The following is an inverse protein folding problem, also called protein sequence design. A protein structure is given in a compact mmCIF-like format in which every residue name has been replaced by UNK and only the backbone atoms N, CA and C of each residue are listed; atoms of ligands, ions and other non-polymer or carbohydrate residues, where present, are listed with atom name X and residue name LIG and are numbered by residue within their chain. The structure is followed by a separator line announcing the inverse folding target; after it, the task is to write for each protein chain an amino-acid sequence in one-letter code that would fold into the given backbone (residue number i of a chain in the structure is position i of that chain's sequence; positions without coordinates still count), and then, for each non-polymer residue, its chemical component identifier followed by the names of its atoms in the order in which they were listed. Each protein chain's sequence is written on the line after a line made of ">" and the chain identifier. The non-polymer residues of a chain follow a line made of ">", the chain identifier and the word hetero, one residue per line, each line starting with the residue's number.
data_IF_233699934977
#
_entry.id   IF_233699934977
#
_cell.length_a   1.000
_cell.length_b   1.000
_cell.length_c   1.000
_cell.angle_alpha   90.00
_cell.angle_beta   90.00
_cell.angle_gamma   90.00
#
_symmetry.space_group_name_H-M   'P 1'
#
loop_
_entity.id
_entity.type
_entity.pdbx_description
1 polymer ?
#
# COMPACT_ATOMS: atom_id res chain seq x y z
N UNK A 1 -36.56 19.04 19.33
CA UNK A 1 -37.48 18.61 20.00
C UNK A 1 -37.97 17.21 20.23
N UNK A 2 -38.57 16.29 21.13
CA UNK A 2 -38.75 15.16 20.97
C UNK A 2 -39.72 14.27 19.61
N UNK A 3 -39.23 13.16 19.80
CA UNK A 3 -40.34 12.18 18.65
C UNK A 3 -40.04 11.03 19.13
N UNK A 4 -40.25 10.17 19.96
CA UNK A 4 -40.18 8.79 20.65
C UNK A 4 -41.10 8.09 19.63
N UNK A 5 -41.11 7.11 18.77
CA UNK A 5 -41.88 5.87 18.48
C UNK A 5 -41.29 4.37 18.37
N UNK A 6 -41.58 3.67 19.13
CA UNK A 6 -41.11 2.09 19.29
C UNK A 6 -41.74 1.12 18.38
N UNK A 7 -40.66 1.27 17.17
CA UNK A 7 -40.81 -0.66 16.98
C UNK A 7 -41.89 -1.32 15.90
N UNK A 8 -41.41 -2.06 14.92
CA UNK A 8 -41.22 -3.61 15.50
C UNK A 8 -40.05 -3.91 14.96
N UNK A 9 -39.71 -5.03 15.50
CA UNK A 9 -38.54 -5.92 15.20
C UNK A 9 -38.20 -6.90 13.70
N UNK A 10 -37.12 -6.26 12.87
CA UNK A 10 -37.05 -7.59 11.58
C UNK A 10 -35.89 -7.95 11.71
N UNK A 11 -35.63 -9.23 12.08
CA UNK A 11 -34.47 -9.49 11.93
C UNK A 11 -33.50 -9.95 10.56
N UNK A 12 -32.93 -9.06 10.09
CA UNK A 12 -31.72 -9.14 8.95
C UNK A 12 -30.64 -9.32 9.77
N UNK A 13 -30.16 -10.91 9.72
CA UNK A 13 -28.59 -10.85 9.85
C UNK A 13 -27.65 -10.13 8.71
N UNK A 14 -27.27 -8.64 9.36
CA UNK A 14 -26.40 -8.30 8.68
C UNK A 14 -24.99 -8.88 9.06
N UNK A 15 -24.31 -9.90 8.38
CA UNK A 15 -22.69 -10.10 8.89
C UNK A 15 -22.26 -8.65 8.82
N UNK A 16 -22.09 -8.52 10.26
CA UNK A 16 -20.57 -7.30 10.54
C UNK A 16 -19.42 -7.94 10.32
N UNK A 17 -19.05 -8.04 9.47
CA UNK A 17 -16.86 -7.82 9.29
C UNK A 17 -16.63 -7.18 10.29
N UNK A 18 -16.09 -7.92 11.86
CA UNK A 18 -15.57 -7.39 12.44
C UNK A 18 -14.10 -6.90 12.04
N UNK A 19 -13.81 -5.11 12.53
CA UNK A 19 -12.25 -5.00 12.58
C UNK A 19 -11.93 -6.19 13.10
N UNK A 20 -10.57 -6.00 12.68
CA UNK A 20 -9.57 -7.17 13.59
C UNK A 20 -9.19 -6.59 14.45
N UNK A 21 -9.50 -7.08 15.82
CA UNK A 21 -9.24 -6.69 17.14
C UNK A 21 -7.53 -6.65 17.54
N UNK A 22 -7.74 -5.54 17.42
CA UNK A 22 -5.90 -5.19 17.41
C UNK A 22 -5.72 -5.18 19.01
N UNK A 23 -5.90 -6.09 19.55
CA UNK A 23 -4.91 -6.02 20.93
C UNK A 23 -4.34 -7.42 20.99
N UNK A 24 -2.96 -7.33 21.35
CA UNK A 24 -1.60 -8.65 21.87
C UNK A 24 -1.30 -9.22 20.46
N UNK A 25 0.02 -8.81 20.54
CA UNK A 25 1.25 -8.74 19.81
C UNK A 25 1.02 -10.98 20.42
N UNK A 26 0.38 -11.81 19.83
CA UNK A 26 0.09 -13.14 19.89
C UNK A 26 1.79 -13.57 19.04
N UNK A 27 2.65 -13.76 19.19
CA UNK A 27 3.43 -14.39 18.32
C UNK A 27 2.60 -15.37 16.99
N UNK A 28 2.74 -15.58 16.09
CA UNK A 28 2.17 -16.57 15.25
C UNK A 28 2.17 -17.86 15.89
N UNK A 29 1.36 -18.44 15.62
CA UNK A 29 1.91 -20.06 16.21
C UNK A 29 2.98 -20.58 15.15
N UNK A 30 3.81 -21.52 15.17
CA UNK A 30 4.86 -21.89 14.28
C UNK A 30 4.92 -22.30 12.94
N UNK A 31 3.25 -22.74 12.65
CA UNK A 31 2.72 -23.11 11.34
C UNK A 31 1.95 -22.06 10.41
N UNK A 32 1.89 -20.87 11.40
CA UNK A 32 0.85 -20.05 10.94
C UNK A 32 2.28 -19.15 9.25
N UNK A 33 1.36 -19.36 8.44
CA UNK A 33 1.89 -18.35 7.51
C UNK A 33 1.85 -16.60 7.35
N UNK A 34 2.85 -16.38 7.50
CA UNK A 34 3.49 -14.51 7.76
C UNK A 34 2.99 -14.26 6.28
N UNK A 35 1.58 -13.08 5.90
CA UNK A 35 1.54 -12.62 5.20
C UNK A 35 2.23 -11.58 4.29
N UNK A 36 3.09 -11.83 3.76
CA UNK A 36 4.20 -10.15 3.42
C UNK A 36 3.57 -9.88 1.69
N UNK A 37 3.00 -10.95 1.27
CA UNK A 37 2.32 -9.79 0.32
C UNK A 37 1.84 -8.87 0.27
N UNK A 38 1.36 -8.35 0.96
CA UNK A 38 0.90 -7.21 1.14
C UNK A 38 1.79 -5.97 1.93
N UNK A 39 1.42 -4.88 1.19
CA UNK A 39 2.26 -3.71 1.57
C UNK A 39 1.59 -2.73 2.69
N UNK A 40 1.46 -3.52 3.74
CA UNK A 40 0.67 -2.79 4.73
C UNK A 40 1.66 -2.27 5.76
N UNK A 41 1.98 -1.03 6.11
CA UNK A 41 2.75 -0.14 6.65
C UNK A 41 2.93 0.03 8.33
N UNK A 42 2.39 -1.19 8.97
CA UNK A 42 2.21 -1.61 10.37
C UNK A 42 3.60 -1.52 11.04
N UNK A 43 4.70 -1.40 10.08
CA UNK A 43 5.98 -1.01 11.32
C UNK A 43 5.97 0.58 11.80
N UNK A 44 5.67 1.42 11.05
CA UNK A 44 5.44 2.27 11.74
C UNK A 44 4.28 2.73 12.98
N UNK A 45 3.43 1.44 13.92
CA UNK A 45 2.49 1.98 14.47
C UNK A 45 3.35 2.11 16.06
N UNK A 46 4.65 1.32 16.14
CA UNK A 46 5.67 1.46 17.72
C UNK A 46 6.02 3.33 17.72
N UNK A 47 6.71 3.61 16.39
CA UNK A 47 6.92 5.03 16.26
C UNK A 47 6.04 5.87 16.57
N UNK A 48 4.44 5.89 16.07
CA UNK A 48 3.79 6.89 16.68
C UNK A 48 3.09 6.78 17.54
N UNK A 49 2.87 5.60 18.11
CA UNK A 49 2.13 5.35 19.78
C UNK A 49 3.54 6.10 20.91
N UNK A 50 4.56 5.90 20.33
CA UNK A 50 5.52 6.76 21.19
C UNK A 50 5.43 8.38 21.44
N UNK A 51 4.71 8.95 20.29
CA UNK A 51 4.51 10.23 19.97
C UNK A 51 3.66 10.93 21.29
N UNK A 52 2.71 9.49 21.75
CA UNK A 52 1.64 10.16 22.59
C UNK A 52 0.89 11.41 22.07
N UNK A 53 0.32 11.78 23.11
CA UNK A 53 -0.77 13.27 22.66
C UNK A 53 0.01 13.89 21.37
N UNK A 54 1.10 14.11 21.34
CA UNK A 54 1.73 15.05 20.41
C UNK A 54 0.47 15.03 18.42
N UNK A 55 0.57 13.90 18.39
CA UNK A 55 -0.35 13.34 17.43
C UNK A 55 -1.64 12.83 17.42
N UNK A 56 -2.52 13.85 18.73
CA UNK A 56 -4.44 13.72 18.92
C UNK A 56 -4.39 14.77 18.28
N UNK A 57 -5.41 14.45 17.33
CA UNK A 57 -6.52 15.05 16.88
C UNK A 57 -8.05 15.34 17.14
N UNK A 58 -8.53 16.45 17.23
CA UNK A 58 -10.12 16.55 18.00
C UNK A 58 -10.51 17.30 17.10
N UNK A 59 -11.78 16.78 16.94
CA UNK A 59 -12.58 17.43 16.12
C UNK A 59 -14.52 17.69 16.35
N UNK A 60 -14.19 18.66 16.62
CA UNK A 60 -15.66 19.04 17.58
C UNK A 60 -16.66 19.25 16.38
N UNK A 61 -17.85 18.90 17.12
CA UNK A 61 -19.16 18.17 16.49
C UNK A 61 -19.82 19.01 15.07
N UNK A 62 -19.20 20.50 15.75
CA UNK A 62 -19.53 21.46 14.04
C UNK A 62 -18.15 21.59 13.03
N UNK A 63 -17.00 20.59 13.03
CA UNK A 63 -16.52 21.18 12.43
C UNK A 63 -16.36 19.91 10.91
N UNK A 64 -16.04 20.55 10.09
CA UNK A 64 -15.92 19.45 8.53
C UNK A 64 -17.14 19.17 8.05
N UNK A 65 -18.47 19.93 8.50
CA UNK A 65 -19.36 19.90 7.77
C UNK A 65 -20.01 20.32 6.70
N UNK A 66 -18.55 21.23 5.79
CA UNK A 66 -19.75 21.97 4.76
C UNK A 66 -18.90 20.97 3.69
N UNK A 67 -18.95 20.66 2.50
CA UNK A 67 -18.52 20.18 1.73
C UNK A 67 -17.26 21.02 0.66
N UNK A 68 -17.38 21.96 0.90
CA UNK A 68 -16.56 23.01 0.83
C UNK A 68 -15.48 23.77 1.48
N UNK A 69 -13.78 23.23 1.24
CA UNK A 69 -12.79 23.61 2.17
C UNK A 69 -12.33 25.06 1.37
N UNK A 70 -12.40 25.46 -0.08
CA UNK A 70 -11.30 26.69 -0.01
C UNK A 70 -12.31 27.26 -1.77
N UNK A 71 -13.20 27.60 -1.88
CA UNK A 71 -13.68 28.00 -3.43
C UNK A 71 -12.88 28.82 -4.32
N UNK A 72 -11.51 29.38 -3.41
CA UNK A 72 -10.65 30.10 -4.27
C UNK A 72 -9.64 28.97 -5.00
N UNK A 73 -9.83 27.75 -4.37
CA UNK A 73 -8.51 26.53 -5.09
C UNK A 73 -9.04 25.62 -6.42
N UNK A 74 -8.10 25.70 -7.26
CA UNK A 74 -8.90 24.26 -8.18
C UNK A 74 -8.96 22.92 -7.44
N UNK A 75 -8.85 22.79 -6.11
CA UNK A 75 -8.93 21.55 -5.59
C UNK A 75 -9.93 21.80 -4.55
N UNK A 76 -11.15 22.75 -4.64
CA UNK A 76 -12.15 23.45 -3.79
C UNK A 76 -12.33 22.51 -1.92
N UNK A 77 -11.83 21.28 -2.34
CA UNK A 77 -12.40 20.21 -1.45
C UNK A 77 -11.31 19.65 -0.76
N UNK A 78 -10.02 20.58 -1.03
CA UNK A 78 -8.63 20.80 -0.20
C UNK A 78 -8.81 21.53 0.75
N UNK A 79 -8.56 20.40 1.92
CA UNK A 79 -8.27 21.46 3.14
C UNK A 79 -6.83 22.60 3.28
N UNK A 80 -7.17 23.84 3.54
CA UNK A 80 -5.97 24.56 3.45
C UNK A 80 -4.35 24.12 4.36
N UNK A 81 -5.03 24.09 5.48
CA UNK A 81 -3.97 23.46 6.38
C UNK A 81 -3.39 22.18 6.05
N UNK A 82 -4.02 21.14 5.53
CA UNK A 82 -3.16 20.15 4.34
C UNK A 82 -2.75 20.56 3.17
N UNK A 83 -2.62 21.13 2.90
CA UNK A 83 -2.12 21.81 1.84
C UNK A 83 -0.45 22.84 1.60
N UNK A 84 -0.71 23.18 3.26
CA UNK A 84 -0.06 24.07 3.85
C UNK A 84 0.85 22.88 4.52
N UNK A 85 0.83 21.81 5.08
CA UNK A 85 1.56 20.91 5.32
C UNK A 85 2.07 20.16 4.21
N UNK A 86 1.69 19.88 3.68
CA UNK A 86 1.71 19.24 2.08
C UNK A 86 3.54 20.36 1.74
N UNK A 87 2.91 21.12 1.10
CA UNK A 87 4.22 21.73 0.67
C UNK A 87 5.21 22.20 1.26
N UNK A 88 4.84 22.24 2.75
CA UNK A 88 6.07 22.55 4.11
C UNK A 88 6.63 21.33 4.29
N UNK A 89 6.23 19.69 3.50
CA UNK A 89 7.20 18.66 3.86
C UNK A 89 8.07 18.24 2.77
N UNK A 90 7.95 18.55 1.70
CA UNK A 90 8.40 18.63 0.28
C UNK A 90 9.50 20.03 0.12
N UNK A 91 9.35 21.25 1.13
CA UNK A 91 10.14 21.81 0.91
C UNK A 91 11.33 21.84 2.06
N UNK A 92 10.92 20.79 3.27
CA UNK A 92 11.45 20.60 3.98
C UNK A 92 12.55 19.58 3.42
N UNK A 93 12.02 17.81 2.93
CA UNK A 93 12.50 17.32 2.48
C UNK A 93 13.59 17.32 0.91
N UNK A 94 13.03 18.20 0.42
CA UNK A 94 13.86 18.69 -0.98
C UNK A 94 13.01 17.60 -2.25
N UNK A 95 12.13 16.71 -1.70
CA UNK A 95 12.36 15.74 -2.73
C UNK A 95 11.15 15.86 -3.84
N UNK A 96 10.65 17.30 -3.54
CA UNK A 96 9.56 17.81 -5.01
C UNK A 96 9.67 18.89 -4.80
N UNK A 97 9.88 19.21 -6.12
CA UNK A 97 9.17 20.70 -6.18
C UNK A 97 7.61 21.13 -6.22
N UNK A 98 6.88 22.50 -5.48
CA UNK A 98 5.50 22.03 -5.45
C UNK A 98 5.26 23.86 -5.31
N UNK A 99 6.25 24.67 -5.77
CA UNK A 99 5.98 26.22 -5.91
C UNK A 99 6.31 26.43 -7.60
N UNK A 100 5.95 27.50 -7.84
CA UNK A 100 5.39 28.52 -9.12
C UNK A 100 3.97 27.82 -9.75
N UNK A 101 3.39 27.61 -11.06
CA UNK A 101 2.40 26.62 -11.23
C UNK A 101 1.95 25.72 -10.92
N UNK A 102 2.40 24.69 -9.90
CA UNK A 102 2.22 23.70 -9.27
C UNK A 102 0.96 23.80 -8.90
N UNK A 103 -0.04 23.06 -8.77
CA UNK A 103 -1.38 22.95 -8.18
C UNK A 103 -1.25 21.90 -7.59
N UNK A 104 -2.01 21.73 -6.30
CA UNK A 104 -2.31 20.51 -5.21
C UNK A 104 -3.32 19.73 -5.99
N UNK A 105 -4.12 18.40 -5.96
CA UNK A 105 -4.89 18.01 -5.73
C UNK A 105 -4.89 16.85 -4.88
N UNK A 106 -5.88 16.28 -3.87
CA UNK A 106 -6.25 15.92 -2.93
C UNK A 106 -7.14 14.41 -3.58
N UNK A 107 -6.86 13.36 -3.09
CA UNK A 107 -7.74 12.06 -3.68
C UNK A 107 -7.79 10.83 -2.17
N UNK A 108 -8.74 10.25 -2.24
CA UNK A 108 -8.69 9.37 -1.32
C UNK A 108 -7.75 7.77 -1.66
N UNK A 109 -6.51 7.96 -1.19
CA UNK A 109 -4.80 7.51 -1.47
C UNK A 109 -4.36 7.84 -2.86
N UNK A 110 -3.18 7.49 -2.94
CA UNK A 110 -2.48 7.83 -4.88
C UNK A 110 -3.19 7.12 -5.63
N UNK A 111 -3.92 6.00 -5.65
CA UNK A 111 -4.65 4.87 -6.54
C UNK A 111 -5.43 6.12 -6.99
N UNK A 112 -6.47 6.47 -6.42
CA UNK A 112 -8.11 7.04 -7.27
C UNK A 112 -6.83 8.69 -8.26
N UNK A 113 -5.93 9.45 -7.35
CA UNK A 113 -4.99 9.91 -7.92
C UNK A 113 -4.06 9.57 -9.61
N UNK A 114 -3.97 8.16 -9.47
CA UNK A 114 -3.62 7.86 -10.41
C UNK A 114 -4.16 7.73 -11.56
N UNK A 115 -5.58 6.98 -11.15
CA UNK A 115 -6.64 6.89 -12.06
C UNK A 115 -7.40 8.07 -12.70
N UNK A 116 -7.25 9.34 -11.96
CA UNK A 116 -7.34 10.80 -12.01
C UNK A 116 -6.40 11.28 -13.00
N UNK A 117 -5.51 11.14 -12.84
CA UNK A 117 -4.68 11.69 -13.99
C UNK A 117 -4.49 11.01 -15.15
N UNK A 118 -4.16 9.05 -15.18
CA UNK A 118 -5.04 8.94 -16.89
C UNK A 118 -5.86 9.43 -17.11
N UNK A 119 -7.48 9.34 -16.57
CA UNK A 119 -8.03 9.78 -17.09
C UNK A 119 -8.24 11.29 -17.69
N UNK A 120 -7.28 12.19 -16.84
CA UNK A 120 -7.64 13.73 -17.39
C UNK A 120 -6.16 13.71 -18.74
N UNK A 121 -5.29 13.02 -18.62
CA UNK A 121 -4.53 12.94 -19.74
C UNK A 121 -4.72 11.87 -21.04
N UNK A 122 -6.15 11.40 -21.31
CA UNK A 122 -6.61 11.26 -22.11
C UNK A 122 -7.36 11.96 -22.94
N UNK A 123 -6.90 12.37 -24.06
CA UNK A 123 -7.33 13.50 -25.12
C UNK A 123 -8.79 13.14 -25.43
N UNK A 124 -9.81 14.03 -25.23
CA UNK A 124 -11.33 13.78 -25.67
C UNK A 124 -10.97 13.49 -27.81
N UNK A 125 -11.27 12.33 -28.15
CA UNK A 125 -11.34 12.59 -29.26
C UNK A 125 -9.90 11.94 -30.59
N UNK A 126 -9.06 11.49 -29.61
CA UNK A 126 -7.91 10.83 -29.82
C UNK A 126 -8.36 9.39 -30.80
N UNK A 127 -7.57 8.74 -31.06
CA UNK A 127 -7.88 6.78 -31.36
C UNK A 127 -7.61 6.56 -29.70
N UNK A 128 -9.08 5.71 -29.62
CA UNK A 128 -9.07 4.90 -28.22
C UNK A 128 -8.61 3.48 -28.72
N UNK A 129 -8.60 2.98 -27.79
CA UNK A 129 -7.94 3.29 -26.69
C UNK A 129 -6.63 3.78 -26.11
N UNK A 130 -6.36 4.78 -25.69
CA UNK A 130 -4.93 5.24 -25.14
C UNK A 130 -3.80 4.27 -24.71
N UNK A 131 -2.78 4.07 -24.84
CA UNK A 131 -1.59 2.84 -24.38
C UNK A 131 -0.87 3.45 -23.24
N UNK A 132 -1.22 2.62 -22.22
CA UNK A 132 -0.59 2.96 -20.98
C UNK A 132 0.46 2.18 -20.53
N UNK A 133 1.90 2.57 -20.60
CA UNK A 133 2.89 1.68 -20.40
C UNK A 133 3.91 1.73 -18.92
N UNK A 134 4.45 0.69 -18.63
CA UNK A 134 5.39 0.49 -17.40
C UNK A 134 6.17 -0.10 -17.61
N UNK A 135 7.20 0.06 -17.29
CA UNK A 135 8.73 -0.47 -17.28
C UNK A 135 8.91 -1.48 -16.06
N UNK A 136 9.03 -2.98 -16.61
CA UNK A 136 8.99 -4.18 -15.88
C UNK A 136 10.23 -4.13 -15.28
N UNK A 137 10.38 -3.87 -13.87
CA UNK A 137 9.52 -4.79 -12.85
C UNK A 137 8.37 -3.80 -12.45
N UNK A 138 7.00 -4.01 -13.06
CA UNK A 138 5.83 -2.63 -12.38
C UNK A 138 4.88 -3.10 -11.45
N UNK A 139 4.47 -1.65 -11.03
CA UNK A 139 3.76 -2.49 -9.61
C UNK A 139 2.29 -2.73 -9.81
N UNK A 140 2.15 -4.12 -9.49
CA UNK A 140 1.31 -5.06 -10.08
C UNK A 140 -0.22 -4.68 -10.08
N UNK A 141 -0.41 -4.12 -9.25
CA UNK A 141 -1.95 -3.10 -9.03
C UNK A 141 -2.42 -2.18 -10.80
N UNK A 142 -0.75 -2.08 -11.27
CA UNK A 142 -1.15 -1.14 -12.54
C UNK A 142 -1.93 -2.32 -13.61
N UNK A 143 -1.15 -3.76 -13.53
CA UNK A 143 -1.86 -4.86 -14.55
C UNK A 143 -3.63 -4.80 -14.56
N UNK A 144 -4.49 -4.86 -13.47
CA UNK A 144 -5.87 -4.77 -12.95
C UNK A 144 -6.48 -3.49 -14.00
N UNK A 145 -5.96 -2.54 -14.66
CA UNK A 145 -6.27 -1.48 -15.40
C UNK A 145 -5.77 -0.93 -16.83
N UNK A 146 -4.69 -1.65 -17.29
CA UNK A 146 -4.55 -1.87 -18.56
C UNK A 146 -3.46 -3.49 -18.93
N UNK A 147 -4.60 -3.67 -20.11
CA UNK A 147 -4.31 -4.70 -20.73
C UNK A 147 -3.69 -4.43 -22.21
N UNK A 148 -1.99 -4.36 -22.19
CA UNK A 148 -1.71 -5.51 -23.25
C UNK A 148 -0.14 -5.12 -23.37
N UNK A 149 0.17 -6.45 -23.96
CA UNK A 149 1.61 -6.75 -23.78
C UNK A 149 2.57 -6.73 -25.18
N UNK A 150 3.82 -6.68 -24.23
CA UNK A 150 5.24 -6.61 -25.65
C UNK A 150 6.51 -6.45 -24.89
N UNK A 151 7.53 -7.22 -24.29
CA UNK A 151 8.72 -7.49 -24.62
C UNK A 151 9.56 -6.55 -24.09
N UNK A 152 10.15 -7.12 -23.38
CA UNK A 152 11.99 -6.90 -23.13
C UNK A 152 13.01 -5.48 -22.43
N UNK A 153 13.48 -5.63 -20.99
CA UNK A 153 14.62 -5.62 -20.50
C UNK A 153 15.27 -4.51 -20.32
N UNK A 154 15.75 -3.76 -18.82
CA UNK A 154 17.07 -4.23 -18.45
C UNK A 154 16.62 -3.49 -17.14
N UNK A 155 17.25 -4.70 -15.96
CA UNK A 155 17.09 -4.41 -14.86
C UNK A 155 18.08 -3.82 -13.98
N UNK A 156 18.25 -2.70 -13.90
CA UNK A 156 19.38 -1.87 -12.83
C UNK A 156 18.78 -1.86 -11.87
N UNK A 157 18.53 -2.85 -10.60
CA UNK A 157 18.23 -2.70 -9.44
C UNK A 157 19.36 -1.65 -8.50
N UNK A 158 18.48 -0.54 -8.48
CA UNK A 158 19.17 0.10 -7.38
C UNK A 158 18.67 1.91 -7.39
N UNK A 159 18.37 2.39 -6.32
CA UNK A 159 18.41 2.26 -4.89
C UNK A 159 16.90 2.21 -4.36
N UNK A 160 16.34 0.87 -3.37
CA UNK A 160 15.52 1.36 -2.08
C UNK A 160 14.26 1.99 -2.56
N UNK A 161 13.06 0.71 -3.23
CA UNK A 161 12.21 0.82 -2.43
C UNK A 161 11.66 0.29 -1.25
N UNK A 162 12.60 1.16 0.05
CA UNK A 162 12.84 0.51 1.45
C UNK A 162 11.74 -0.43 1.86
N UNK A 163 10.26 -0.40 1.21
CA UNK A 163 9.16 -1.33 1.84
C UNK A 163 8.98 -2.69 1.14
N UNK A 164 9.97 -3.20 0.27
CA UNK A 164 9.93 -4.18 -0.36
C UNK A 164 10.83 -4.89 -0.83
N UNK A 165 11.07 -6.19 -0.58
CA UNK A 165 12.44 -6.83 -0.78
C UNK A 165 12.25 -7.92 -2.40
N UNK A 166 12.90 -8.28 -3.08
CA UNK A 166 13.17 -9.09 -3.93
C UNK A 166 13.93 -10.12 -3.23
N UNK A 167 13.49 -11.69 -3.78
CA UNK A 167 14.23 -13.04 -3.30
C UNK A 167 13.94 -13.64 -4.73
N UNK A 168 15.41 -14.16 -5.30
CA UNK A 168 15.18 -15.25 -6.46
C UNK A 168 15.61 -16.33 -5.82
N UNK A 169 15.28 -17.64 -6.72
CA UNK A 169 16.03 -18.83 -6.28
C UNK A 169 16.48 -19.44 -7.48
N UNK A 170 17.53 -20.15 -7.12
CA UNK A 170 18.29 -20.62 -8.14
C UNK A 170 18.35 -21.90 -9.31
N UNK A 171 17.06 -21.93 -9.60
CA UNK A 171 16.52 -22.83 -10.29
C UNK A 171 15.23 -22.45 -10.73
N UNK A 172 14.47 -22.65 -11.79
CA UNK A 172 13.31 -22.62 -12.24
C UNK A 172 12.04 -22.92 -11.24
N UNK A 173 11.96 -22.65 -10.44
CA UNK A 173 11.08 -23.57 -9.33
C UNK A 173 10.65 -21.82 -8.81
N UNK A 174 8.95 -22.63 -8.67
CA UNK A 174 8.09 -21.21 -8.43
C UNK A 174 8.58 -21.21 -6.85
N UNK A 175 8.95 -19.71 -6.50
CA UNK A 175 9.62 -19.36 -5.67
C UNK A 175 8.43 -18.98 -4.02
N UNK A 176 7.60 -18.68 -4.62
CA UNK A 176 6.29 -18.45 -3.57
C UNK A 176 5.77 -19.87 -3.12
N UNK A 177 5.77 -20.85 -3.69
CA UNK A 177 5.41 -21.88 -3.31
C UNK A 177 6.46 -22.68 -2.36
N UNK A 178 7.76 -22.16 -2.73
CA UNK A 178 8.84 -22.98 -1.99
C UNK A 178 8.79 -22.17 -0.42
N UNK A 179 8.80 -20.30 -0.56
CA UNK A 179 8.44 -19.75 0.73
C UNK A 179 7.37 -20.59 1.88
N UNK A 180 6.29 -20.76 0.71
CA UNK A 180 4.82 -21.08 1.68
C UNK A 180 4.94 -22.13 1.99
N UNK A 181 5.66 -23.26 0.72
CA UNK A 181 6.06 -24.70 1.50
C UNK A 181 7.25 -25.07 2.85
N UNK A 182 8.54 -24.31 2.78
CA UNK A 182 9.50 -24.43 3.66
C UNK A 182 9.60 -23.41 5.13
N UNK A 183 9.21 -22.17 4.65
CA UNK A 183 9.14 -21.27 5.73
C UNK A 183 8.18 -20.69 6.17
N UNK A 184 6.89 -21.32 5.44
CA UNK A 184 5.71 -20.77 6.10
C UNK A 184 5.19 -19.26 5.53
N UNK A 185 5.80 -18.33 4.29
CA UNK A 185 5.91 -17.32 4.12
C UNK A 185 5.23 -17.03 2.79
N UNK A 186 4.50 -16.46 2.96
CA UNK A 186 3.57 -15.79 1.76
C UNK A 186 3.92 -14.68 0.98
N UNK A 187 4.67 -14.59 0.25
CA UNK A 187 4.76 -13.28 -0.74
C UNK A 187 4.20 -13.04 -2.30
N UNK A 188 4.54 -12.56 -3.02
CA UNK A 188 3.81 -11.70 -4.07
C UNK A 188 4.86 -12.17 -4.90
N UNK A 189 4.11 -13.84 -6.15
CA UNK A 189 4.91 -13.61 -7.49
C UNK A 189 5.25 -12.38 -8.24
N UNK A 190 6.52 -12.65 -8.85
CA UNK A 190 7.11 -11.96 -9.92
C UNK A 190 6.07 -11.49 -11.37
N UNK A 191 5.48 -13.08 -11.48
CA UNK A 191 4.51 -13.06 -12.69
C UNK A 191 3.75 -11.97 -12.11
N UNK A 192 3.03 -11.67 -11.59
CA UNK A 192 2.07 -10.27 -11.00
C UNK A 192 2.87 -9.03 -11.81
N UNK A 193 4.39 -8.94 -11.50
CA UNK A 193 5.12 -7.62 -11.87
C UNK A 193 5.75 -7.58 -13.56
N UNK A 194 5.39 -8.83 -14.18
CA UNK A 194 6.07 -8.88 -15.67
C UNK A 194 7.30 -9.87 -15.40
N UNK A 195 7.65 -10.27 -14.67
CA UNK A 195 9.21 -10.98 -14.70
C UNK A 195 8.51 -12.21 -13.77
N UNK A 196 9.78 -13.48 -14.03
CA UNK A 196 9.76 -14.47 -14.28
C UNK A 196 9.12 -15.36 -12.54
N UNK A 197 9.03 -16.18 -12.63
CA UNK A 197 8.01 -16.83 -11.30
C UNK A 197 9.06 -17.12 -10.71
N UNK A 198 10.41 -17.27 -10.78
CA UNK A 198 11.54 -17.18 -9.85
C UNK A 198 11.79 -16.15 -8.82
N UNK A 199 11.33 -15.06 -9.34
CA UNK A 199 11.39 -14.11 -8.26
C UNK A 199 9.69 -13.93 -7.34
N UNK A 200 9.98 -13.61 -5.93
CA UNK A 200 9.23 -13.35 -5.00
C UNK A 200 8.91 -12.12 -4.66
N UNK A 201 8.33 -10.76 -4.13
CA UNK A 201 8.76 -10.13 -3.61
C UNK A 201 7.95 -9.87 -2.59
N UNK A 202 8.86 -9.59 -1.03
CA UNK A 202 7.83 -9.75 0.17
C UNK A 202 7.89 -8.31 0.64
N UNK A 203 7.33 -8.03 1.44
CA UNK A 203 7.18 -6.76 2.17
C UNK A 203 7.71 -6.72 3.32
N UNK A 204 8.65 -5.67 3.50
CA UNK A 204 9.29 -5.27 4.55
C UNK A 204 8.43 -4.22 5.47
N UNK A 205 7.26 -4.44 5.61
CA UNK A 205 6.71 -2.77 6.23
C UNK A 205 5.68 -3.30 7.31
N UNK A 206 5.72 -5.19 7.52
CA UNK A 206 5.28 -5.64 8.19
C UNK A 206 5.33 -4.97 9.96
N UNK A 207 4.51 -5.07 10.55
CA UNK A 207 4.94 -5.24 12.19
C UNK A 207 5.88 -5.81 12.70
N UNK A 208 6.99 -5.11 13.63
CA UNK A 208 8.31 -5.68 13.86
C UNK A 208 8.23 -7.32 14.14
N UNK A 209 7.20 -7.54 14.81
CA UNK A 209 6.86 -9.08 15.16
C UNK A 209 6.99 -10.51 14.19
N UNK A 210 6.18 -9.70 13.34
CA UNK A 210 6.21 -10.72 11.86
C UNK A 210 7.20 -10.24 11.24
N UNK A 211 8.37 -9.20 11.21
CA UNK A 211 9.11 -9.18 10.56
C UNK A 211 10.42 -10.29 11.15
N UNK A 212 10.85 -10.04 12.42
CA UNK A 212 11.84 -10.63 13.39
C UNK A 212 11.49 -12.24 13.13
N UNK A 213 10.45 -12.30 13.05
CA UNK A 213 9.60 -13.84 12.95
C UNK A 213 10.14 -14.48 11.55
N UNK A 214 10.07 -13.34 10.54
CA UNK A 214 10.38 -13.94 8.94
C UNK A 214 11.73 -13.95 8.95
N UNK A 215 12.73 -13.16 9.40
CA UNK A 215 14.13 -13.17 9.34
C UNK A 215 14.46 -14.66 10.53
N UNK A 216 14.01 -15.22 11.55
CA UNK A 216 13.88 -16.19 12.35
C UNK A 216 14.02 -17.60 11.24
N UNK A 217 12.75 -17.75 10.44
CA UNK A 217 12.39 -18.48 9.56
C UNK A 217 13.45 -18.97 7.87
N UNK A 218 13.65 -17.50 7.58
CA UNK A 218 14.94 -17.50 6.62
C UNK A 218 16.06 -18.04 7.01
N UNK A 219 16.30 -17.75 8.33
CA UNK A 219 17.46 -18.35 8.84
C UNK A 219 17.78 -19.65 8.44
N UNK A 220 16.67 -20.60 9.08
CA UNK A 220 16.56 -21.93 8.67
C UNK A 220 16.97 -22.58 7.24
N UNK A 221 16.72 -21.98 6.19
CA UNK A 221 17.07 -22.06 5.24
C UNK A 221 18.60 -21.91 4.91
N UNK A 222 19.13 -21.48 5.42
CA UNK A 222 20.52 -21.32 5.10
C UNK A 222 21.36 -22.55 5.96
N UNK A 223 21.01 -23.26 6.87
CA UNK A 223 21.10 -24.70 7.47
C UNK A 223 21.37 -25.38 6.69
N UNK A 224 20.20 -25.46 5.82
CA UNK A 224 20.14 -26.43 4.81
C UNK A 224 21.04 -26.70 3.96
N UNK A 225 21.35 -25.51 3.56
CA UNK A 225 22.56 -25.22 2.19
C UNK A 225 23.94 -25.78 2.65
N UNK A 226 23.89 -25.64 3.85
CA UNK A 226 25.66 -25.93 4.15
C UNK A 226 25.89 -27.24 4.37
N UNK A 227 24.78 -28.52 4.33
CA UNK A 227 25.21 -29.41 5.39
C UNK A 227 25.31 -30.28 4.06
N UNK A 228 25.89 -29.90 2.61
CA UNK A 228 26.41 -30.54 1.25
C UNK A 228 28.10 -30.37 1.54
#
# INVERSE_FOLDING_TARGET
>A
MCGTTENPTSNSKTSSVSPANGNGGTIPPSDHVLNLEQGDPAVYESYWRKMGDKCTMVISGSELMSYISDFTSVCWFLEPALEAAVRRLHRTVGNAVVDGDRHIVVGTGSTQLYQAALYALTSPGGPEPVSVVSAAPYYSVRVLYSLTFGKVSLMKLRPLIFSFAWMEANEDVDTEKVLRGQIKVQGRTGRRFGVDQRYVRISMLSGEDVFNKFLERLSTIKSVTNGH
#
